data_IF_541785994181
#
_entry.id   IF_541785994181
#
_cell.length_a   1.000
_cell.length_b   1.000
_cell.length_c   1.000
_cell.angle_alpha   90.00
_cell.angle_beta   90.00
_cell.angle_gamma   90.00
#
_symmetry.space_group_name_H-M   'P 1'
#
loop_
_entity.id
_entity.type
_entity.pdbx_description
1 polymer ?
#
# COMPACT_ATOMS: atom_id res chain seq x y z
N UNK A 1 -18.34 -14.71 14.34
CA UNK A 1 -17.40 -14.97 12.80
C UNK A 1 -18.73 -14.77 11.25
N UNK A 2 -19.68 -15.39 11.92
CA UNK A 2 -21.12 -15.06 10.98
C UNK A 2 -21.18 -13.48 10.88
N UNK A 3 -21.23 -12.61 11.60
CA UNK A 3 -21.41 -11.20 11.60
C UNK A 3 -20.43 -11.05 10.64
N UNK A 4 -19.21 -11.03 10.12
CA UNK A 4 -17.99 -10.61 9.60
C UNK A 4 -18.64 -11.22 8.03
N UNK A 5 -19.07 -12.30 7.80
CA UNK A 5 -19.61 -12.81 6.15
C UNK A 5 -20.90 -12.02 5.72
N UNK A 6 -21.73 -11.34 6.99
CA UNK A 6 -22.65 -10.98 6.63
C UNK A 6 -22.27 -9.37 6.74
N UNK A 7 -21.27 -8.50 7.15
CA UNK A 7 -20.92 -7.06 6.83
C UNK A 7 -20.58 -6.84 5.46
N UNK A 8 -21.45 -5.68 4.77
CA UNK A 8 -21.51 -5.23 3.48
C UNK A 8 -20.39 -3.70 4.00
N UNK A 9 -19.07 -4.10 3.40
CA UNK A 9 -18.70 -2.29 4.20
C UNK A 9 -19.18 -1.47 2.83
N UNK A 10 -19.30 0.04 3.58
CA UNK A 10 -19.35 1.04 2.70
C UNK A 10 -18.52 1.65 1.84
N UNK A 11 -18.13 1.18 0.60
CA UNK A 11 -17.00 1.28 -0.21
C UNK A 11 -17.01 2.45 -0.53
N UNK A 12 -18.03 3.17 -0.65
CA UNK A 12 -18.18 4.88 -1.47
C UNK A 12 -17.40 5.85 0.31
N UNK A 13 -17.65 5.37 1.12
CA UNK A 13 -17.17 6.05 2.32
C UNK A 13 -15.87 5.68 2.21
N UNK A 14 -15.43 4.95 2.73
CA UNK A 14 -14.24 4.20 2.72
C UNK A 14 -12.96 4.56 1.59
N UNK A 15 -13.52 4.53 0.47
CA UNK A 15 -12.76 4.98 -0.66
C UNK A 15 -12.29 7.15 -0.41
N UNK A 16 -13.76 7.27 0.42
CA UNK A 16 -13.92 8.94 0.28
C UNK A 16 -12.92 9.26 1.51
N UNK A 17 -12.25 8.43 2.47
CA UNK A 17 -11.78 8.60 3.47
C UNK A 17 -10.42 8.52 3.28
N UNK A 18 -9.99 7.28 2.08
CA UNK A 18 -8.71 7.33 2.06
C UNK A 18 -8.28 8.59 0.79
N UNK A 19 -9.20 8.90 0.24
CA UNK A 19 -8.83 9.84 -0.83
C UNK A 19 -9.92 11.59 -0.55
N UNK A 20 -9.37 11.78 0.58
CA UNK A 20 -9.85 13.21 1.45
C UNK A 20 -9.83 14.16 -0.13
N UNK A 21 -9.26 14.43 -1.20
CA UNK A 21 -8.39 15.24 -2.45
C UNK A 21 -9.83 15.11 -3.13
N UNK A 22 -10.33 13.96 -3.52
CA UNK A 22 -10.90 13.69 -4.49
C UNK A 22 -12.68 13.74 -3.87
N UNK A 23 -13.65 14.19 -5.07
CA UNK A 23 -14.85 14.51 -4.23
C UNK A 23 -16.03 13.32 -4.59
N UNK A 24 -16.89 12.87 -3.75
CA UNK A 24 -17.72 12.02 -3.61
C UNK A 24 -18.53 10.99 -5.10
N UNK A 25 -18.64 11.97 -5.42
CA UNK A 25 -19.31 12.42 -6.89
C UNK A 25 -18.40 11.71 -7.71
N UNK A 26 -17.58 12.03 -8.02
CA UNK A 26 -16.49 11.49 -8.89
C UNK A 26 -15.58 9.84 -8.47
N UNK A 27 -15.68 9.59 -7.78
CA UNK A 27 -15.21 8.69 -6.95
C UNK A 27 -16.42 7.45 -7.63
N UNK A 28 -17.75 7.92 -6.88
CA UNK A 28 -18.50 6.66 -7.13
C UNK A 28 -19.19 6.81 -8.77
N UNK A 29 -18.93 7.86 -9.57
CA UNK A 29 -18.36 6.94 -11.17
C UNK A 29 -17.61 6.73 -11.28
N UNK A 30 -16.73 6.66 -11.20
CA UNK A 30 -15.57 5.77 -11.39
C UNK A 30 -15.33 4.12 -10.47
N UNK A 31 -16.20 3.70 -9.76
CA UNK A 31 -16.33 3.54 -8.69
C UNK A 31 -17.23 2.27 -9.00
N UNK A 32 -18.43 2.92 -9.58
CA UNK A 32 -19.68 2.12 -10.22
C UNK A 32 -19.75 1.72 -11.99
N UNK A 33 -20.53 0.73 -12.22
CA UNK A 33 -20.63 0.16 -13.60
C UNK A 33 -22.73 0.08 -13.75
N UNK A 34 -23.12 0.69 -14.97
CA UNK A 34 -24.43 0.41 -14.88
C UNK A 34 -24.61 -1.19 -15.57
N UNK A 35 -25.37 -1.89 -14.88
CA UNK A 35 -25.38 -3.49 -15.47
C UNK A 35 -26.78 -3.36 -15.75
N UNK A 36 -27.02 -4.58 -16.56
CA UNK A 36 -28.94 -4.59 -17.03
C UNK A 36 -29.63 -4.69 -15.39
N UNK A 37 -29.20 -5.50 -14.36
CA UNK A 37 -29.80 -5.58 -13.09
C UNK A 37 -29.84 -4.26 -12.72
N UNK A 38 -28.97 -3.27 -12.75
CA UNK A 38 -28.73 -1.77 -11.47
C UNK A 38 -27.52 -2.03 -11.48
N UNK A 39 -27.23 -0.68 -10.79
CA UNK A 39 -25.96 -0.08 -10.24
C UNK A 39 -25.00 -0.99 -9.50
N UNK A 40 -23.88 -1.58 -10.26
CA UNK A 40 -22.94 -2.66 -9.73
C UNK A 40 -21.66 -1.83 -9.66
N UNK A 41 -20.61 -2.66 -8.41
CA UNK A 41 -19.25 -2.02 -8.56
C UNK A 41 -18.09 -2.60 -9.43
N UNK A 42 -17.86 -1.24 -9.97
CA UNK A 42 -16.75 -1.65 -10.94
C UNK A 42 -14.96 -2.39 -10.33
N UNK A 43 -14.79 -3.56 -10.89
CA UNK A 43 -13.71 -4.15 -9.97
C UNK A 43 -12.39 -3.50 -10.33
N UNK A 44 -12.05 -2.99 -11.07
CA UNK A 44 -11.14 -1.73 -11.35
C UNK A 44 -11.24 -0.91 -10.58
N UNK A 45 -12.52 0.26 -10.73
CA UNK A 45 -12.58 0.97 -9.84
C UNK A 45 -12.59 0.75 -8.67
N UNK A 46 -13.18 -0.22 -8.00
CA UNK A 46 -12.28 -0.41 -6.47
C UNK A 46 -10.86 -0.64 -5.77
N UNK A 47 -9.99 -1.14 -6.97
CA UNK A 47 -8.93 -1.38 -6.82
C UNK A 47 -7.95 -0.30 -6.58
N UNK A 48 -8.51 0.63 -7.50
CA UNK A 48 -7.81 1.99 -8.36
C UNK A 48 -8.07 2.98 -6.81
N UNK A 49 -9.22 2.65 -6.04
CA UNK A 49 -9.61 3.69 -4.97
C UNK A 49 -9.75 3.36 -3.73
N UNK A 50 -9.41 1.78 -3.61
CA UNK A 50 -10.13 1.40 -2.11
C UNK A 50 -8.43 0.71 -2.12
N UNK A 51 -7.85 1.44 -0.78
CA UNK A 51 -6.64 0.52 -0.25
C UNK A 51 -7.19 -0.39 0.63
N UNK A 52 -7.83 -1.64 0.49
CA UNK A 52 -8.37 -2.68 0.97
C UNK A 52 -6.97 -2.96 2.50
N UNK A 53 -6.23 -3.45 2.11
CA UNK A 53 -5.12 -3.73 3.40
C UNK A 53 -4.93 -2.58 4.39
N UNK A 54 -5.28 -1.22 3.62
CA UNK A 54 -5.41 0.13 4.62
C UNK A 54 -7.17 -0.33 5.86
N UNK A 55 -8.07 -0.54 4.90
CA UNK A 55 -9.04 -0.45 5.66
C UNK A 55 -9.11 -1.65 6.79
N UNK A 56 -8.45 -3.10 6.66
CA UNK A 56 -8.30 -3.66 7.59
C UNK A 56 -7.49 -3.50 8.75
N UNK A 57 -6.46 -2.55 8.66
CA UNK A 57 -5.38 -1.65 9.61
C UNK A 57 -6.52 -1.17 10.54
N UNK A 58 -7.07 -0.12 9.24
CA UNK A 58 -7.84 0.96 10.41
C UNK A 58 -8.75 0.97 11.30
N UNK A 59 -9.91 0.10 10.66
CA UNK A 59 -11.75 -0.06 10.61
C UNK A 59 -12.05 -1.63 11.09
N UNK A 60 -11.16 -2.44 10.38
CA UNK A 60 -11.07 -4.04 10.44
C UNK A 60 -10.83 -4.17 11.65
N UNK A 61 -9.18 -3.67 12.16
CA UNK A 61 -8.58 -4.54 13.19
C UNK A 61 -9.10 -4.04 14.37
N UNK A 62 -9.82 -2.74 14.66
CA UNK A 62 -11.12 -2.08 15.54
C UNK A 62 -12.29 -3.26 15.96
N UNK A 63 -12.85 -3.99 14.71
CA UNK A 63 -14.13 -4.72 14.71
C UNK A 63 -13.96 -6.27 14.85
N UNK A 64 -12.75 -6.47 14.19
CA UNK A 64 -12.64 -8.02 14.12
C UNK A 64 -10.67 -8.35 14.51
N UNK A 65 -10.38 -7.84 15.29
CA UNK A 65 -8.90 -8.48 15.29
C UNK A 65 -8.41 -9.50 14.79
N UNK A 66 -8.84 -10.71 14.73
CA UNK A 66 -8.07 -12.04 14.79
C UNK A 66 -8.51 -12.20 12.31
N UNK A 67 -9.66 -11.30 12.51
CA UNK A 67 -9.81 -11.48 10.79
C UNK A 67 -9.23 -10.70 10.25
N UNK A 68 -8.77 -9.15 10.97
CA UNK A 68 -7.97 -8.31 10.28
C UNK A 68 -6.73 -8.59 9.96
N UNK A 69 -6.41 -9.30 10.91
CA UNK A 69 -4.54 -9.78 11.29
C UNK A 69 -4.16 -11.20 9.84
N UNK A 70 -5.54 -12.05 9.54
CA UNK A 70 -5.49 -13.32 8.87
C UNK A 70 -5.66 -12.06 7.41
N UNK A 71 -6.63 -11.66 7.26
CA UNK A 71 -6.69 -11.37 5.86
C UNK A 71 -5.49 -9.94 5.60
N UNK A 72 -5.33 -9.66 6.27
CA UNK A 72 -3.67 -8.45 6.10
C UNK A 72 -2.94 -9.27 5.81
N UNK A 73 -2.68 -10.81 6.07
CA UNK A 73 -1.31 -11.64 5.63
C UNK A 73 -1.66 -12.23 4.78
N UNK A 74 -3.04 -12.54 4.48
CA UNK A 74 -3.12 -13.59 3.05
C UNK A 74 -2.90 -12.71 2.22
N UNK A 75 -4.02 -11.77 2.30
CA UNK A 75 -3.73 -10.06 1.34
C UNK A 75 -2.50 -9.45 0.95
N UNK A 76 -1.49 -9.34 1.74
CA UNK A 76 -0.36 -8.87 2.10
C UNK A 76 0.48 -9.89 0.77
N UNK A 77 -0.02 -10.60 1.06
CA UNK A 77 1.02 -11.99 -0.09
C UNK A 77 1.43 -11.30 -1.70
N UNK A 78 2.49 -11.07 -2.07
CA UNK A 78 2.32 -10.65 -3.35
C UNK A 78 2.17 -11.97 -3.83
N UNK A 79 1.50 -11.86 -4.99
CA UNK A 79 0.76 -13.45 -5.62
C UNK A 79 2.04 -13.86 -6.81
N UNK A 80 2.79 -12.92 -7.13
CA UNK A 80 3.93 -12.92 -8.24
C UNK A 80 5.12 -12.85 -7.74
N UNK A 81 6.30 -14.07 -8.28
CA UNK A 81 8.15 -13.61 -8.24
C UNK A 81 8.18 -12.63 -8.85
N UNK A 82 7.58 -11.82 -9.79
CA UNK A 82 7.70 -10.63 -11.01
C UNK A 82 8.74 -9.41 -9.82
N UNK A 83 8.05 -8.92 -8.71
CA UNK A 83 8.61 -8.26 -8.34
C UNK A 83 10.42 -8.90 -8.38
N UNK A 84 10.47 -9.71 -7.56
CA UNK A 84 11.97 -10.39 -6.95
C UNK A 84 12.58 -10.46 -8.32
N UNK A 85 12.35 -10.77 -9.04
CA UNK A 85 13.10 -11.17 -10.57
C UNK A 85 13.32 -9.71 -11.41
N UNK A 86 12.27 -8.88 -11.21
CA UNK A 86 12.97 -7.57 -11.32
C UNK A 86 14.09 -6.76 -10.81
N UNK A 87 13.87 -7.43 -9.49
CA UNK A 87 15.09 -6.93 -8.19
C UNK A 87 16.47 -7.90 -9.15
N UNK A 88 16.08 -9.03 -9.05
CA UNK A 88 17.21 -9.90 -10.01
C UNK A 88 17.95 -9.70 -11.08
N UNK A 89 17.18 -9.35 -11.94
CA UNK A 89 17.49 -8.74 -13.27
C UNK A 89 17.86 -7.59 -13.19
N UNK A 90 18.36 -6.89 -12.40
CA UNK A 90 19.19 -5.42 -11.96
C UNK A 90 20.34 -6.03 -11.15
N UNK A 91 19.96 -6.96 -10.36
CA UNK A 91 21.30 -7.92 -9.23
C UNK A 91 21.93 -8.25 -10.49
N UNK A 92 21.70 -9.15 -11.64
CA UNK A 92 22.37 -10.00 -13.05
C UNK A 92 23.61 -8.76 -13.31
N UNK A 93 23.14 -7.83 -13.66
CA UNK A 93 24.23 -6.35 -13.77
C UNK A 93 25.53 -5.84 -12.39
N UNK A 94 24.87 -5.69 -11.48
CA UNK A 94 25.57 -6.11 -10.30
C UNK A 94 26.15 -7.15 -10.07
N UNK A 95 25.96 -8.05 -10.40
CA UNK A 95 26.81 -9.83 -9.83
C UNK A 95 27.97 -10.22 -11.70
N UNK A 96 27.22 -8.94 -12.24
CA UNK A 96 27.71 -9.34 -13.49
C UNK A 96 29.49 -9.43 -13.78
N UNK A 97 29.90 -9.63 -15.14
CA UNK A 97 31.35 -9.26 -15.76
C UNK A 97 32.43 -8.69 -14.41
N UNK A 98 33.52 -8.73 -14.50
CA UNK A 98 34.11 -7.97 -13.96
C UNK A 98 34.65 -6.61 -13.50
N UNK A 99 33.79 -5.76 -14.53
CA UNK A 99 33.43 -4.24 -14.77
C UNK A 99 32.70 -3.29 -13.81
N UNK A 100 31.29 -4.52 -14.01
CA UNK A 100 30.08 -3.85 -12.94
C UNK A 100 29.78 -4.50 -11.91
N UNK A 101 31.07 -5.76 -11.30
CA UNK A 101 30.93 -6.93 -10.43
C UNK A 101 30.78 -5.59 -8.97
N UNK A 102 29.96 -5.81 -8.27
CA UNK A 102 30.16 -5.09 -6.66
C UNK A 102 30.31 -6.35 -5.61
N UNK A 103 30.58 -6.24 -4.88
CA UNK A 103 30.50 -7.02 -3.30
C UNK A 103 29.54 -7.28 -2.79
N UNK A 104 28.79 -8.50 -2.79
CA UNK A 104 27.41 -8.87 -2.39
C UNK A 104 27.34 -8.52 -1.30
N UNK A 105 27.53 -7.48 0.24
CA UNK A 105 26.99 -7.13 1.24
C UNK A 105 27.15 -5.70 0.40
N UNK A 106 27.66 -5.10 -0.38
CA UNK A 106 27.14 -4.14 -0.39
C UNK A 106 26.23 -3.62 -2.01
N UNK A 107 25.63 -4.86 -2.49
CA UNK A 107 24.83 -4.53 -3.52
C UNK A 107 23.47 -5.04 -2.72
N UNK A 108 23.38 -5.82 -1.51
CA UNK A 108 22.31 -6.12 -0.68
C UNK A 108 21.75 -4.57 0.09
N UNK A 109 22.87 -3.81 -0.16
CA UNK A 109 22.67 -2.87 0.66
C UNK A 109 21.88 -1.91 0.19
N UNK A 110 22.70 -1.59 -1.02
CA UNK A 110 22.35 -0.49 -2.14
C UNK A 110 20.97 -1.13 -2.78
N UNK A 111 20.23 -2.73 -2.79
CA UNK A 111 19.11 -2.71 -2.99
C UNK A 111 18.56 -2.51 -1.78
N UNK A 112 18.43 -2.66 -0.90
CA UNK A 112 17.81 -1.71 0.76
C UNK A 112 17.37 -0.81 0.95
N UNK A 113 18.20 0.23 0.31
CA UNK A 113 18.43 1.49 -0.12
C UNK A 113 17.49 2.06 -1.17
N UNK A 114 17.62 1.51 -2.42
CA UNK A 114 16.96 1.81 -3.26
C UNK A 114 15.44 1.28 -3.06
N UNK A 115 15.48 0.25 -2.70
CA UNK A 115 13.52 0.00 -2.39
C UNK A 115 13.34 1.08 -1.54
N UNK A 116 13.69 0.92 0.03
CA UNK A 116 12.92 1.74 0.67
C UNK A 116 13.05 3.28 0.44
N UNK A 117 13.42 4.21 -0.83
CA UNK A 117 14.28 5.48 -0.95
C UNK A 117 12.76 6.28 -0.50
N UNK A 118 11.81 6.06 -0.91
CA UNK A 118 10.85 7.02 -0.21
C UNK A 118 10.18 7.09 1.01
N UNK A 119 10.41 5.40 1.61
CA UNK A 119 10.70 5.66 3.21
C UNK A 119 11.27 6.49 3.79
N UNK A 120 12.92 6.25 3.52
CA UNK A 120 14.03 7.01 3.61
C UNK A 120 14.21 7.98 3.25
N UNK A 121 13.40 9.22 2.43
CA UNK A 121 12.68 9.96 1.65
C UNK A 121 12.08 10.88 2.78
N UNK A 122 10.90 10.09 3.54
CA UNK A 122 10.02 10.61 4.41
C UNK A 122 10.63 10.35 5.97
N UNK A 123 11.72 9.94 6.03
CA UNK A 123 11.88 9.46 7.82
C UNK A 123 13.09 11.13 7.63
N UNK A 124 13.58 11.49 6.80
CA UNK A 124 14.96 12.51 6.78
C UNK A 124 13.74 13.84 6.47
N UNK A 125 12.67 14.12 5.67
CA UNK A 125 11.85 14.98 6.13
C UNK A 125 11.52 15.55 7.16
N UNK A 126 10.91 13.76 7.77
CA UNK A 126 10.41 13.85 9.57
C UNK A 126 11.93 14.23 10.69
N UNK A 127 13.05 13.95 10.11
CA UNK A 127 13.52 14.33 11.33
C UNK A 127 14.44 16.12 11.27
N UNK A 128 14.74 16.30 9.76
CA UNK A 128 14.24 17.80 9.38
C UNK A 128 13.21 18.83 10.45
N UNK A 129 12.04 18.18 10.13
CA UNK A 129 11.40 18.93 10.70
C UNK A 129 11.06 18.89 12.19
N UNK A 130 11.76 17.75 12.71
CA UNK A 130 11.65 17.62 14.06
C UNK A 130 12.51 18.89 14.54
N UNK A 131 13.92 18.55 14.30
CA UNK A 131 15.19 19.62 14.22
C UNK A 131 14.93 21.57 14.43
N UNK A 132 13.54 21.14 13.42
CA UNK A 132 12.83 23.03 12.83
C UNK A 132 11.63 23.55 14.00
N UNK A 133 11.51 22.32 14.85
CA UNK A 133 10.60 22.79 15.67
C UNK A 133 10.60 23.44 16.97
N UNK A 134 10.45 24.98 17.39
CA UNK A 134 10.55 25.15 18.49
C UNK A 134 10.48 24.98 19.77
N UNK A 135 11.48 24.52 20.49
CA UNK A 135 11.91 23.94 21.79
C UNK A 135 10.87 25.21 23.03
N UNK A 136 9.84 24.39 23.12
CA UNK A 136 9.11 24.88 23.77
C UNK A 136 9.55 25.21 25.15
N UNK A 137 10.14 26.54 25.36
CA UNK A 137 10.72 26.91 27.14
C UNK A 137 9.52 27.58 27.80
N UNK A 138 9.51 25.65 28.60
CA UNK A 138 8.75 26.18 29.94
C UNK A 138 9.79 27.66 30.89
#
# INVERSE_FOLDING_TARGET
>A
MKEWLEMVPEWLEIAQRQNPDKKKKDLSSHMTTDSRNGMCWSLLGLYRNVDVLQWFRDDGESQFPSMALLARIHLGKISSSAFQERVFSIGGVVMGPLRTRTDSRRSEKQLLLRHNRNEDAKIKQDVCRAHEAPKVTE
#
